data_IF_707094598166
#
_entry.id   IF_707094598166
#
_cell.length_a   1.000
_cell.length_b   1.000
_cell.length_c   1.000
_cell.angle_alpha   90.00
_cell.angle_beta   90.00
_cell.angle_gamma   90.00
#
_symmetry.space_group_name_H-M   'P 1'
#
loop_
_entity.id
_entity.type
_entity.pdbx_description
1 polymer ?
#
# COMPACT_ATOMS: atom_id res chain seq x y z
N UNK A 1 -5.86 7.98 1.44
CA UNK A 1 -5.11 7.35 1.60
C UNK A 1 -5.20 7.47 3.49
N UNK A 2 -4.61 6.58 4.13
CA UNK A 2 -4.25 6.91 5.79
C UNK A 2 -3.25 6.99 6.14
N UNK A 3 -2.43 8.20 6.48
CA UNK A 3 -1.79 8.55 7.10
C UNK A 3 -1.72 9.03 8.26
N UNK A 4 -0.22 8.81 8.96
CA UNK A 4 -0.27 9.29 10.38
C UNK A 4 1.10 10.21 10.96
N UNK A 5 0.43 11.15 11.78
CA UNK A 5 1.62 11.99 11.82
C UNK A 5 2.75 11.72 13.33
N UNK A 6 3.33 10.13 12.67
CA UNK A 6 4.43 9.23 13.69
C UNK A 6 5.35 9.32 13.03
N UNK A 7 6.49 9.39 14.23
CA UNK A 7 8.04 9.58 13.93
C UNK A 7 8.26 8.06 13.46
N UNK A 8 9.54 7.68 12.18
CA UNK A 8 10.12 6.30 12.38
C UNK A 8 10.07 5.32 13.90
N UNK A 9 10.35 4.40 13.50
CA UNK A 9 10.87 3.48 15.20
C UNK A 9 11.88 3.78 15.47
N UNK A 10 12.36 4.28 17.08
CA UNK A 10 13.82 4.37 17.39
C UNK A 10 14.43 6.09 17.01
N UNK A 11 13.73 6.52 16.44
CA UNK A 11 14.35 7.99 15.75
C UNK A 11 13.54 9.05 17.69
N UNK A 12 13.13 9.02 18.11
CA UNK A 12 12.76 9.28 19.34
C UNK A 12 12.68 8.44 20.78
N UNK A 13 12.66 8.58 21.50
CA UNK A 13 12.81 7.78 22.89
C UNK A 13 11.74 7.51 23.79
N UNK A 14 10.77 7.88 23.01
CA UNK A 14 9.34 7.37 23.57
C UNK A 14 8.26 7.74 22.40
N UNK A 15 8.42 6.82 21.60
CA UNK A 15 7.62 6.70 20.45
C UNK A 15 5.81 6.40 20.48
N UNK A 16 4.66 7.17 20.59
CA UNK A 16 3.60 6.88 20.58
C UNK A 16 3.15 6.34 19.39
N UNK A 17 2.36 5.50 19.83
CA UNK A 17 1.67 4.17 18.96
C UNK A 17 0.65 5.22 18.28
N UNK A 18 0.38 5.47 17.04
CA UNK A 18 -0.89 5.61 16.70
C UNK A 18 -1.78 4.56 16.16
N UNK A 19 -2.86 4.57 15.96
CA UNK A 19 -4.48 3.71 16.23
C UNK A 19 -5.50 3.90 15.63
N UNK A 20 -5.35 3.88 14.39
CA UNK A 20 -6.78 4.34 13.49
C UNK A 20 -7.58 2.49 13.05
N UNK A 21 -8.59 2.64 13.64
CA UNK A 21 -9.93 1.63 13.66
C UNK A 21 -10.72 2.40 12.51
N UNK A 22 -10.82 1.54 11.81
CA UNK A 22 -11.89 0.74 10.33
C UNK A 22 -12.49 0.07 10.79
N UNK A 23 -13.81 0.25 9.88
CA UNK A 23 -14.95 -0.79 9.37
C UNK A 23 -15.07 -1.37 8.33
N UNK A 24 -14.20 -1.98 7.96
CA UNK A 24 -14.49 -2.80 6.55
C UNK A 24 -15.73 -3.84 5.96
N UNK A 25 -15.73 -3.48 4.99
CA UNK A 25 -17.17 -4.59 4.05
C UNK A 25 -16.74 -5.66 3.81
N UNK A 26 -17.30 -6.42 3.29
CA UNK A 26 -16.75 -7.98 2.21
C UNK A 26 -16.64 -7.15 1.02
N UNK A 27 -15.43 -8.04 0.35
CA UNK A 27 -14.79 -7.13 -0.72
C UNK A 27 -14.19 -6.39 -0.81
N UNK A 28 -13.84 -5.56 0.28
CA UNK A 28 -12.54 -4.13 0.53
C UNK A 28 -11.33 -4.73 0.32
N UNK A 29 -10.80 -3.88 -0.24
CA UNK A 29 -9.34 -4.50 -0.33
C UNK A 29 -8.17 -3.34 0.37
N UNK A 30 -7.56 -3.74 1.12
CA UNK A 30 -6.29 -3.54 1.81
C UNK A 30 -4.96 -3.19 0.95
N UNK A 31 -4.34 -2.46 0.87
CA UNK A 31 -3.26 -1.75 0.10
C UNK A 31 -2.26 -1.23 1.33
N UNK A 32 -1.49 -2.00 1.11
CA UNK A 32 0.01 -1.43 2.06
C UNK A 32 1.01 -1.76 1.49
N UNK A 33 1.69 -0.06 1.11
CA UNK A 33 3.08 -0.18 0.48
C UNK A 33 4.15 0.83 0.99
N UNK A 34 5.76 0.42 0.66
CA UNK A 34 6.42 0.86 1.25
C UNK A 34 6.52 2.53 0.65
N UNK A 35 7.50 3.68 1.09
CA UNK A 35 8.12 4.51 0.43
C UNK A 35 8.58 4.46 -1.15
N UNK A 36 9.16 3.75 -1.27
CA UNK A 36 9.73 2.97 -2.40
C UNK A 36 8.82 3.04 -3.73
N UNK A 37 7.05 3.02 -2.91
CA UNK A 37 6.05 3.51 -4.23
C UNK A 37 5.67 5.21 -4.08
N UNK A 38 6.10 5.94 -4.93
CA UNK A 38 6.26 6.88 -4.28
C UNK A 38 4.37 7.76 -4.96
N UNK A 39 4.18 8.58 -4.07
CA UNK A 39 2.53 9.21 -4.06
C UNK A 39 2.13 9.63 -5.96
N UNK A 40 3.10 10.11 -6.30
CA UNK A 40 2.64 10.07 -7.93
C UNK A 40 2.28 8.76 -8.54
N UNK A 41 2.31 7.64 -8.33
CA UNK A 41 1.80 6.57 -8.28
C UNK A 41 0.69 6.07 -7.63
N UNK A 42 -0.60 6.88 -7.19
CA UNK A 42 -1.29 6.51 -6.49
C UNK A 42 -2.34 6.44 -7.24
N UNK A 43 -2.68 7.35 -8.46
CA UNK A 43 -3.54 7.31 -9.60
C UNK A 43 -3.43 6.13 -10.02
N UNK A 44 -2.49 5.00 -10.67
CA UNK A 44 -2.49 3.85 -11.38
C UNK A 44 -2.68 3.22 -10.24
N UNK A 45 -2.33 2.57 -9.23
CA UNK A 45 -2.63 1.59 -7.93
C UNK A 45 -4.55 1.92 -8.10
N UNK A 46 -4.78 3.28 -7.88
CA UNK A 46 -5.93 3.05 -7.91
C UNK A 46 -7.09 2.15 -9.08
N UNK A 47 -6.37 2.65 -10.11
CA UNK A 47 -6.84 2.17 -11.45
C UNK A 47 -7.04 1.07 -11.46
N UNK A 48 -5.36 0.10 -11.22
CA UNK A 48 -5.76 -0.97 -10.87
C UNK A 48 -6.51 -1.87 -10.21
N UNK A 49 -6.92 -1.10 -8.92
CA UNK A 49 -7.80 -2.20 -8.30
C UNK A 49 -9.23 -1.89 -8.70
N UNK A 50 -9.77 -0.40 -9.37
CA UNK A 50 -10.89 -0.29 -10.05
C UNK A 50 -10.88 -1.00 -11.00
N UNK A 51 -9.87 -2.03 -12.06
CA UNK A 51 -10.18 -2.59 -12.84
C UNK A 51 -10.66 -4.13 -12.46
N UNK A 52 -9.90 -4.72 -11.11
CA UNK A 52 -10.58 -5.81 -10.66
C UNK A 52 -9.78 -6.69 -11.02
N UNK A 53 -9.64 -8.05 -11.06
CA UNK A 53 -9.00 -9.30 -10.97
C UNK A 53 -8.23 -9.57 -9.85
N UNK A 54 -6.95 -10.45 -10.08
CA UNK A 54 -5.85 -10.94 -9.34
C UNK A 54 -5.26 -9.82 -8.53
N UNK A 55 -5.56 -10.38 -7.04
CA UNK A 55 -4.52 -9.16 -6.34
C UNK A 55 -3.22 -9.45 -6.60
N UNK A 56 -3.04 -10.44 -6.57
CA UNK A 56 -1.30 -10.92 -7.38
C UNK A 56 -0.82 -9.85 -8.17
N UNK A 57 -1.68 -10.29 -8.78
CA UNK A 57 -1.35 -9.57 -10.74
C UNK A 57 -1.06 -7.55 -10.42
N UNK A 58 -1.87 -7.64 -9.46
CA UNK A 58 -2.00 -5.99 -9.31
C UNK A 58 -1.15 -5.86 -8.79
N UNK A 59 -0.67 -6.03 -7.29
CA UNK A 59 0.70 -6.15 -6.90
C UNK A 59 1.91 -6.06 -7.52
N UNK A 60 1.94 -6.93 -8.30
CA UNK A 60 3.14 -7.01 -8.96
C UNK A 60 3.04 -6.29 -10.25
N UNK A 61 2.05 -5.20 -10.93
CA UNK A 61 2.35 -4.30 -11.42
C UNK A 61 2.02 -3.26 -10.97
N UNK A 62 1.82 -2.86 -9.62
CA UNK A 62 2.02 -1.64 -9.15
C UNK A 62 3.85 -1.71 -9.01
N UNK A 63 4.57 -3.48 -8.56
CA UNK A 63 5.97 -3.32 -8.04
C UNK A 63 6.70 -2.78 -9.35
N UNK A 64 6.20 -3.13 -10.45
CA UNK A 64 6.48 -3.02 -12.23
C UNK A 64 6.56 -1.33 -12.43
N UNK A 65 5.68 -0.81 -12.12
CA UNK A 65 5.67 0.30 -12.28
C UNK A 65 6.49 1.44 -11.71
N UNK A 66 6.27 1.37 -10.17
CA UNK A 66 7.32 1.60 -9.18
C UNK A 66 8.59 1.70 -9.88
N UNK A 67 8.65 0.81 -9.99
CA UNK A 67 10.77 0.33 -10.71
C UNK A 67 11.05 0.86 -11.46
N UNK A 68 9.88 1.01 -12.56
CA UNK A 68 10.14 2.24 -13.85
C UNK A 68 10.33 3.62 -13.61
N UNK A 69 9.47 3.78 -12.84
CA UNK A 69 9.39 5.10 -12.59
C UNK A 69 11.02 5.45 -11.63
N UNK A 70 11.26 4.92 -10.71
CA UNK A 70 12.77 5.10 -10.00
C UNK A 70 13.93 4.98 -11.03
N UNK A 71 13.88 4.44 -12.22
CA UNK A 71 14.31 4.39 -13.05
C UNK A 71 15.22 5.41 -13.49
N UNK A 72 14.91 6.38 -13.30
CA UNK A 72 15.09 7.66 -13.85
C UNK A 72 15.64 8.41 -12.41
N UNK A 73 16.13 7.65 -11.59
CA UNK A 73 16.18 8.44 -9.87
C UNK A 73 17.26 7.31 -9.07
N UNK A 74 17.09 7.43 -7.63
CA UNK A 74 17.97 6.64 -6.95
C UNK A 74 16.91 5.58 -6.51
N UNK A 75 17.14 4.13 -6.51
CA UNK A 75 16.11 3.05 -6.73
C UNK A 75 16.09 2.89 -5.03
N UNK A 76 14.80 2.77 -4.45
CA UNK A 76 14.18 2.24 -3.14
C UNK A 76 13.77 1.00 -3.28
N UNK A 77 13.59 0.57 -2.23
CA UNK A 77 13.16 -0.91 -1.57
C UNK A 77 11.72 -0.90 -1.74
N UNK A 78 11.05 -1.63 -2.79
CA UNK A 78 9.29 -1.93 -3.12
C UNK A 78 9.02 -2.62 -2.85
N UNK A 79 7.97 -2.90 -1.56
CA UNK A 79 7.20 -3.83 -1.00
C UNK A 79 5.84 -3.26 -0.98
N UNK A 80 4.77 -4.31 -1.66
CA UNK A 80 3.39 -3.94 -1.93
C UNK A 80 2.72 -5.19 -1.25
N UNK A 81 2.14 -4.69 -0.63
CA UNK A 81 0.97 -5.61 -0.23
C UNK A 81 -0.68 -5.76 -0.48
N UNK A 82 -1.79 -6.51 -0.57
CA UNK A 82 -2.90 -6.37 -0.86
C UNK A 82 -3.43 -7.36 -0.37
N UNK A 83 -4.41 -7.16 0.24
CA UNK A 83 -5.35 -8.28 0.94
C UNK A 83 -7.09 -7.76 0.91
N UNK A 84 -7.39 -8.83 0.79
CA UNK A 84 -9.39 -9.05 0.49
C UNK A 84 -9.84 -9.22 1.75
N UNK A 85 -10.81 -8.35 2.25
CA UNK A 85 -11.84 -8.77 3.04
C UNK A 85 -12.70 -9.74 2.81
N UNK A 86 -12.78 -11.21 3.07
CA UNK A 86 -13.94 -11.67 3.12
C UNK A 86 -15.02 -12.29 4.15
N UNK A 87 -16.08 -12.33 4.05
CA UNK A 87 -16.91 -12.84 5.24
C UNK A 87 -16.59 -14.22 5.24
N UNK A 88 -16.40 -15.18 6.28
CA UNK A 88 -16.55 -16.10 6.26
C UNK A 88 -17.78 -16.69 6.69
N UNK A 89 -18.43 -17.42 5.81
CA UNK A 89 -19.93 -18.00 4.97
C UNK A 89 -19.55 -19.68 5.41
N UNK A 90 -19.53 -19.57 6.66
CA UNK A 90 -19.60 -21.34 7.41
C UNK A 90 -20.69 -22.19 6.54
#
# INVERSE_FOLDING_TARGET
>A
MYQTPTFPIGIVGRPEAHVTRLRLEDSDVIVLMSDGVEESEYAFVKQKLLAGGSLQQTAQAICCKAQRSAADGRPDDITVLLAQVRRNTD
#
